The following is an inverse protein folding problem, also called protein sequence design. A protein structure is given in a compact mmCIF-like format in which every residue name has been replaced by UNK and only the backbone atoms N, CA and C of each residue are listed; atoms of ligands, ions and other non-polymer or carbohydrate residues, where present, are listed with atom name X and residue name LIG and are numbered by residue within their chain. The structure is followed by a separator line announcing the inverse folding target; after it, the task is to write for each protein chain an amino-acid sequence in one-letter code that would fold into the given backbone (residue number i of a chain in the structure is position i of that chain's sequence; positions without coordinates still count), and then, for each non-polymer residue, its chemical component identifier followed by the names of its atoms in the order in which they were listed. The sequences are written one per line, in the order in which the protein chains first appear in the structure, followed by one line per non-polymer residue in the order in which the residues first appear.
data_IF_097898173907
#
_entry.id   IF_097898173907
#
_cell.length_a   1.000
_cell.length_b   1.000
_cell.length_c   1.000
_cell.angle_alpha   90.00
_cell.angle_beta   90.00
_cell.angle_gamma   90.00
#
_symmetry.space_group_name_H-M   'P 1'
#
loop_
_entity.id
_entity.type
_entity.pdbx_description
1 polymer ?
#
# COMPACT_ATOMS: atom_id res chain seq x y z
N UNK A 1 -9.99 -5.64 27.75
CA UNK A 1 -9.48 -6.65 26.93
C UNK A 1 -9.02 -6.24 25.77
N UNK A 2 -7.90 -6.95 25.19
CA UNK A 2 -7.31 -6.11 23.69
C UNK A 2 -7.79 -6.79 22.89
N UNK A 3 -8.14 -6.46 21.20
CA UNK A 3 -7.82 -6.52 20.04
C UNK A 3 -7.31 -7.70 19.78
N UNK A 4 -6.99 -8.73 19.20
CA UNK A 4 -6.42 -9.87 18.34
C UNK A 4 -5.51 -8.83 17.62
N UNK A 5 -4.10 -9.82 17.49
CA UNK A 5 -3.22 -9.49 16.08
C UNK A 5 -4.04 -9.18 14.78
N UNK A 6 -4.86 -10.81 14.89
CA UNK A 6 -5.65 -10.76 12.93
C UNK A 6 -6.70 -9.76 12.68
N UNK A 7 -7.33 -9.18 13.99
CA UNK A 7 -8.04 -8.00 14.26
C UNK A 7 -7.99 -6.44 13.78
N UNK A 8 -6.45 -6.37 14.15
CA UNK A 8 -5.58 -5.08 13.97
C UNK A 8 -4.97 -5.48 12.87
N UNK A 9 -4.44 -6.33 12.46
CA UNK A 9 -3.99 -6.49 11.14
C UNK A 9 -4.86 -6.16 9.60
N UNK A 10 -6.26 -6.84 9.71
CA UNK A 10 -7.02 -6.70 9.17
C UNK A 10 -7.73 -5.22 9.12
N UNK A 11 -7.93 -4.36 9.80
CA UNK A 11 -8.23 -3.30 10.34
C UNK A 11 -7.41 -2.12 9.46
N UNK A 12 -6.02 -2.01 9.52
CA UNK A 12 -4.82 -1.63 8.89
C UNK A 12 -5.54 -2.09 7.85
N UNK A 13 -5.01 -3.53 6.73
CA UNK A 13 -4.92 -3.51 5.28
C UNK A 13 -6.71 -3.19 5.17
N UNK A 14 -7.42 -2.80 5.56
CA UNK A 14 -8.59 -2.24 5.00
C UNK A 14 -8.40 -0.55 4.68
N UNK A 15 -8.38 -0.06 5.73
CA UNK A 15 -7.92 1.33 5.36
C UNK A 15 -7.05 1.90 4.94
N UNK A 16 -5.72 0.94 4.29
CA UNK A 16 -4.75 1.32 3.26
C UNK A 16 -5.31 0.50 1.90
N UNK A 17 -6.08 -0.34 1.87
CA UNK A 17 -6.65 -0.51 0.46
C UNK A 17 -8.00 0.25 0.05
N UNK A 18 -8.46 0.63 0.88
CA UNK A 18 -10.01 1.30 0.12
C UNK A 18 -9.61 2.93 1.17
N UNK A 19 -8.14 3.28 1.47
CA UNK A 19 -8.27 4.78 1.68
C UNK A 19 -9.73 5.45 2.11
N UNK A 20 -9.74 4.59 3.04
CA UNK A 20 -11.06 4.91 4.03
C UNK A 20 -10.47 5.55 5.38
N UNK A 21 -11.54 6.37 6.25
CA UNK A 21 -11.31 6.52 7.50
C UNK A 21 -10.86 5.58 8.60
N UNK A 22 -10.00 6.09 9.82
CA UNK A 22 -10.02 4.62 10.56
C UNK A 22 -10.78 4.44 11.72
N UNK A 23 -12.09 5.64 11.85
CA UNK A 23 -13.24 4.72 12.83
C UNK A 23 -14.47 4.34 11.91
N UNK A 24 -14.18 4.28 10.70
CA UNK A 24 -15.08 3.49 9.84
C UNK A 24 -14.80 1.99 9.86
N UNK A 25 -13.57 1.76 10.59
CA UNK A 25 -13.46 -0.05 10.56
C UNK A 25 -14.14 -0.01 11.79
N UNK A 26 -14.35 0.61 12.86
CA UNK A 26 -15.71 -0.20 13.68
C UNK A 26 -17.00 -0.78 13.69
N UNK A 27 -17.79 -0.10 11.97
CA UNK A 27 -18.56 -0.79 11.80
C UNK A 27 -18.27 -2.43 11.26
N UNK A 28 -17.13 -2.77 10.78
CA UNK A 28 -17.17 -4.08 10.24
C UNK A 28 -16.02 -5.31 11.51
N UNK A 29 -15.33 -4.04 12.22
CA UNK A 29 -14.27 -4.86 12.81
C UNK A 29 -14.54 -4.57 14.69
N UNK A 30 -15.71 -3.64 14.67
CA UNK A 30 -15.82 -3.19 15.59
C UNK A 30 -14.34 -3.05 16.88
N UNK A 31 -13.81 -2.20 16.30
CA UNK A 31 -12.37 -1.64 16.87
C UNK A 31 -12.24 0.17 16.79
N UNK A 32 -12.18 0.47 17.72
CA UNK A 32 -11.88 1.91 17.84
C UNK A 32 -10.90 2.25 16.78
N UNK A 33 -11.35 3.82 16.49
CA UNK A 33 -10.49 4.85 16.01
C UNK A 33 -8.69 4.52 16.23
N UNK A 34 -8.39 4.80 17.35
CA UNK A 34 -7.27 5.28 17.80
C UNK A 34 -6.60 3.73 17.83
N UNK A 35 -7.26 2.55 18.16
CA UNK A 35 -6.26 0.94 17.84
C UNK A 35 -6.42 0.97 16.31
N UNK A 36 -7.58 1.34 15.90
CA UNK A 36 -7.01 1.40 13.90
C UNK A 36 -5.91 1.86 13.47
N UNK A 37 -5.97 3.64 13.93
CA UNK A 37 -4.46 4.29 13.40
C UNK A 37 -3.80 3.57 13.77
N UNK A 38 -2.93 3.12 15.19
CA UNK A 38 -2.33 2.65 15.54
C UNK A 38 -1.84 1.57 15.04
N UNK A 39 -2.76 0.55 15.06
CA UNK A 39 -2.44 -0.74 13.63
C UNK A 39 -1.44 -0.41 12.80
N UNK A 40 -2.46 0.74 11.64
CA UNK A 40 -1.68 1.26 10.44
C UNK A 40 -0.51 1.45 10.83
N UNK A 41 -0.38 2.10 11.54
CA UNK A 41 1.18 3.43 11.96
C UNK A 41 2.19 2.11 12.22
N UNK A 42 1.85 0.70 12.36
CA UNK A 42 2.81 -0.60 12.84
C UNK A 42 2.89 -1.33 11.83
N UNK A 43 1.92 -1.41 11.17
CA UNK A 43 1.66 -1.93 9.88
C UNK A 43 2.95 -1.13 8.62
N UNK A 44 2.69 -0.20 8.54
CA UNK A 44 3.12 0.93 7.65
C UNK A 44 4.61 1.08 7.93
N UNK A 45 5.06 1.32 9.34
CA UNK A 45 6.13 0.96 9.46
C UNK A 45 7.35 -0.73 9.55
N UNK A 46 6.51 -1.71 9.56
CA UNK A 46 6.74 -2.81 9.23
C UNK A 46 6.68 -3.40 7.61
N UNK A 47 5.70 -2.58 7.17
CA UNK A 47 6.22 -2.80 5.41
C UNK A 47 7.44 -1.89 5.01
N UNK A 48 7.61 -0.75 5.45
CA UNK A 48 8.70 0.53 4.98
C UNK A 48 10.05 -0.82 5.66
N UNK A 49 10.02 -0.40 6.69
CA UNK A 49 10.91 -1.91 7.33
C UNK A 49 11.87 -2.78 5.82
N UNK A 50 10.96 -3.98 6.00
CA UNK A 50 10.86 -4.54 4.80
C UNK A 50 11.33 -4.83 3.53
N UNK A 51 10.66 -3.56 3.30
CA UNK A 51 10.86 -3.15 1.89
C UNK A 51 11.15 -1.89 1.43
N UNK A 52 11.56 -1.07 2.34
CA UNK A 52 11.97 0.47 1.93
C UNK A 52 13.05 0.60 0.74
N UNK A 53 14.12 -0.40 1.57
CA UNK A 53 15.21 -0.58 0.87
C UNK A 53 15.76 -0.37 -0.91
N UNK A 54 14.37 -1.44 -0.85
CA UNK A 54 13.74 -2.42 -2.07
C UNK A 54 12.93 -0.72 -3.16
N UNK A 55 12.01 -0.44 -2.66
CA UNK A 55 10.96 0.18 -3.33
C UNK A 55 10.75 1.88 -2.46
N UNK A 56 11.63 2.29 -1.50
CA UNK A 56 11.68 4.09 -0.94
C UNK A 56 13.27 4.44 -1.66
N UNK A 57 13.86 3.88 -2.56
CA UNK A 57 14.96 4.59 -3.71
C UNK A 57 14.53 4.73 -4.91
N UNK A 58 15.52 5.70 -5.42
CA UNK A 58 15.15 5.96 -6.98
C UNK A 58 15.50 4.58 -7.60
N UNK A 59 14.50 4.57 -8.94
CA UNK A 59 14.28 3.32 -9.68
C UNK A 59 15.96 3.38 -10.16
N UNK A 60 16.42 2.09 -10.59
CA UNK A 60 17.67 1.81 -11.24
C UNK A 60 16.99 1.53 -12.57
N UNK A 61 18.29 0.88 -13.28
CA UNK A 61 17.62 0.49 -15.07
C UNK A 61 17.08 -0.90 -15.20
N UNK A 62 17.48 -1.89 -13.93
CA UNK A 62 17.00 -3.09 -13.55
C UNK A 62 15.76 -3.40 -12.96
N UNK A 63 15.26 -2.36 -11.94
CA UNK A 63 13.64 -1.92 -11.69
C UNK A 63 13.01 -1.22 -12.56
N UNK A 64 13.29 -0.48 -13.34
CA UNK A 64 12.41 0.09 -14.78
C UNK A 64 12.92 -1.08 -16.28
N UNK A 65 13.32 -1.76 -16.29
CA UNK A 65 13.23 -3.02 -17.19
C UNK A 65 12.24 -3.90 -16.96
N UNK A 66 12.01 -4.60 -15.25
CA UNK A 66 11.07 -5.66 -14.89
C UNK A 66 9.69 -4.37 -14.99
N UNK A 67 9.55 -3.57 -14.67
CA UNK A 67 8.18 -2.35 -14.39
C UNK A 67 7.90 -2.58 -16.19
N UNK A 68 8.89 -2.35 -16.88
CA UNK A 68 8.20 -2.17 -18.27
C UNK A 68 7.79 -3.45 -18.46
N UNK A 69 8.29 -4.46 -18.43
CA UNK A 69 7.86 -6.11 -19.18
C UNK A 69 6.51 -6.30 -18.28
N UNK A 70 6.65 -6.22 -16.76
CA UNK A 70 5.43 -6.30 -16.31
C UNK A 70 4.35 -5.71 -16.85
N UNK A 71 4.53 -4.25 -17.20
CA UNK A 71 3.06 -3.55 -18.08
C UNK A 71 2.94 -4.18 -19.17
N UNK A 72 3.88 -4.09 -19.61
CA UNK A 72 3.71 -4.96 -21.64
C UNK A 72 3.00 -6.09 -21.41
N UNK A 73 3.46 -7.34 -20.42
CA UNK A 73 2.43 -8.33 -20.35
C UNK A 73 1.14 -7.68 -19.80
N UNK A 74 0.70 -6.81 -19.14
CA UNK A 74 -0.69 -6.24 -18.33
C UNK A 74 -1.03 -5.45 -19.62
N UNK A 75 -0.86 -5.78 -20.98
CA UNK A 75 -1.14 -4.74 -21.93
C UNK A 75 -1.04 -3.13 -21.93
N UNK A 76 0.02 -2.88 -21.14
CA UNK A 76 0.48 -1.54 -20.73
C UNK A 76 1.56 -0.98 -21.31
N UNK A 77 2.32 -0.93 -22.83
CA UNK A 77 3.13 -0.94 -23.31
C UNK A 77 3.94 0.57 -23.20
N UNK A 78 5.23 0.84 -22.75
CA UNK A 78 6.04 2.10 -22.60
C UNK A 78 5.81 2.55 -20.83
N UNK A 79 4.48 1.78 -20.40
CA UNK A 79 4.27 2.47 -18.95
C UNK A 79 5.73 2.23 -17.91
N UNK A 80 5.49 2.90 -16.99
CA UNK A 80 6.74 2.80 -15.82
C UNK A 80 5.96 3.10 -14.37
N UNK A 81 4.95 3.58 -14.41
CA UNK A 81 4.08 3.65 -12.99
C UNK A 81 2.63 3.72 -13.37
N UNK A 82 1.61 3.55 -12.59
CA UNK A 82 0.01 3.34 -13.21
C UNK A 82 -0.51 5.02 -13.15
N UNK A 83 0.51 6.04 -13.04
CA UNK A 83 0.14 7.61 -13.27
C UNK A 83 0.35 8.27 -14.97
N UNK A 84 1.37 6.85 -15.25
CA UNK A 84 1.83 7.13 -16.39
C UNK A 84 0.46 6.90 -17.57
N UNK A 85 -0.51 6.66 -17.20
CA UNK A 85 -1.80 6.29 -17.66
C UNK A 85 -2.53 7.49 -18.43
N UNK A 86 -2.13 8.47 -17.54
CA UNK A 86 -2.70 9.77 -17.24
C UNK A 86 -2.19 10.63 -18.32
N UNK A 87 -2.05 10.35 -19.30
CA UNK A 87 -1.54 11.61 -20.39
C UNK A 87 -0.79 12.46 -20.52
N UNK A 88 0.21 12.51 -19.83
CA UNK A 88 0.88 13.92 -19.87
C UNK A 88 2.14 13.26 -21.12
N UNK A 89 2.15 14.28 -21.88
CA UNK A 89 3.28 14.36 -22.63
C UNK A 89 4.22 15.19 -21.47
N UNK A 90 5.68 14.32 -21.38
CA UNK A 90 6.60 15.13 -21.55
C UNK A 90 7.13 15.51 -21.97
#
# INVERSE_FOLDING_TARGET
MGFSAYQKISAAMRVLAYGIPADYTDEYLRIGQDTTTESVRRFAKLVIRLYGEQYLRALNEEDTKRLMEMNEKRGWPGMLGSLDCMHWRW
#
